data_IF_178118789825
#
_entry.id   IF_178118789825
#
_cell.length_a   1.000
_cell.length_b   1.000
_cell.length_c   1.000
_cell.angle_alpha   90.00
_cell.angle_beta   90.00
_cell.angle_gamma   90.00
#
_symmetry.space_group_name_H-M   'P 1'
#
loop_
_entity.id
_entity.type
_entity.pdbx_description
1 polymer ?
#
# COMPACT_ATOMS: atom_id res chain seq x y z
N UNK A 1 -33.31 -54.87 5.21
CA UNK A 1 -32.16 -54.14 4.73
C UNK A 1 -32.16 -53.19 3.60
N UNK A 2 -32.93 -52.65 3.03
CA UNK A 2 -32.70 -51.84 1.74
C UNK A 2 -32.53 -50.55 1.77
N UNK A 3 -32.94 -49.38 3.16
CA UNK A 3 -32.97 -48.31 3.00
C UNK A 3 -31.40 -47.20 3.48
N UNK A 4 -30.63 -48.04 4.23
CA UNK A 4 -29.43 -47.56 4.43
C UNK A 4 -28.07 -47.55 3.28
N UNK A 5 -28.25 -48.27 2.13
CA UNK A 5 -27.42 -48.74 1.19
C UNK A 5 -27.68 -47.29 0.15
N UNK A 6 -28.73 -46.46 -0.31
CA UNK A 6 -29.45 -46.04 -1.36
C UNK A 6 -28.93 -44.29 -0.23
N UNK A 7 -29.00 -44.30 0.53
CA UNK A 7 -28.54 -43.12 1.80
C UNK A 7 -27.19 -43.05 1.04
N UNK A 8 -26.23 -44.04 1.52
CA UNK A 8 -24.58 -43.75 1.30
C UNK A 8 -24.25 -43.88 -0.41
N UNK A 9 -24.88 -44.48 -1.51
CA UNK A 9 -24.67 -43.87 -2.39
C UNK A 9 -25.20 -42.14 -2.61
N UNK A 10 -25.96 -41.43 -2.38
CA UNK A 10 -26.11 -40.35 -2.55
C UNK A 10 -25.50 -39.32 -2.33
N UNK A 11 -25.10 -39.80 -1.01
CA UNK A 11 -23.92 -39.10 -0.10
C UNK A 11 -22.25 -39.58 -0.70
N UNK A 12 -22.06 -40.49 -1.45
CA UNK A 12 -21.07 -40.19 -2.21
C UNK A 12 -20.96 -39.27 -3.35
N UNK A 13 -22.27 -39.63 -4.15
CA UNK A 13 -22.35 -38.59 -5.26
C UNK A 13 -22.46 -37.30 -5.37
N UNK A 14 -22.80 -36.44 -3.55
CA UNK A 14 -22.51 -35.25 -3.81
C UNK A 14 -21.41 -35.23 -3.22
N UNK A 15 -20.78 -35.90 -2.41
CA UNK A 15 -19.04 -35.66 -2.22
C UNK A 15 -18.09 -35.20 -3.65
N UNK A 16 -18.58 -35.79 -4.67
CA UNK A 16 -17.52 -36.15 -5.65
C UNK A 16 -18.21 -34.80 -6.57
N UNK A 17 -18.95 -33.96 -6.52
CA UNK A 17 -19.18 -32.60 -7.03
C UNK A 17 -18.68 -31.46 -6.36
N UNK A 18 -18.28 -31.39 -5.62
CA UNK A 18 -16.81 -30.30 -5.01
C UNK A 18 -16.04 -30.41 -6.03
N UNK A 19 -16.40 -29.44 -7.40
CA UNK A 19 -15.26 -28.65 -8.44
C UNK A 19 -14.80 -28.07 -7.49
N UNK A 20 -13.92 -28.28 -7.81
CA UNK A 20 -12.79 -27.13 -7.06
C UNK A 20 -12.85 -25.98 -7.60
N UNK A 21 -13.13 -24.78 -6.36
CA UNK A 21 -13.52 -23.42 -6.34
C UNK A 21 -12.11 -23.32 -7.79
N UNK A 22 -12.54 -22.46 -8.59
CA UNK A 22 -11.72 -22.20 -9.75
C UNK A 22 -10.79 -21.14 -9.64
N UNK A 23 -9.69 -21.60 -10.00
CA UNK A 23 -8.78 -20.49 -9.49
C UNK A 23 -9.35 -19.72 -10.23
N UNK A 24 -9.33 -18.06 -9.47
CA UNK A 24 -9.51 -17.10 -10.00
C UNK A 24 -8.92 -16.95 -11.23
N UNK A 25 -9.82 -16.60 -12.43
CA UNK A 25 -9.12 -16.89 -13.23
C UNK A 25 -8.83 -15.19 -13.80
N UNK A 26 -7.20 -14.92 -14.40
CA UNK A 26 -6.64 -13.90 -14.12
C UNK A 26 -7.37 -12.54 -14.58
N UNK A 27 -7.73 -11.54 -13.86
CA UNK A 27 -8.49 -10.72 -14.23
C UNK A 27 -8.31 -9.93 -15.59
N UNK A 28 -9.29 -10.27 -16.22
CA UNK A 28 -8.95 -9.68 -18.33
C UNK A 28 -8.77 -7.95 -17.92
N UNK A 29 -8.15 -7.44 -18.78
CA UNK A 29 -7.40 -6.29 -18.46
C UNK A 29 -7.97 -4.94 -18.49
N UNK A 30 -9.53 -5.60 -19.19
CA UNK A 30 -10.94 -4.45 -18.81
C UNK A 30 -11.46 -4.39 -17.01
N UNK A 31 -11.08 -5.50 -16.17
CA UNK A 31 -11.84 -5.70 -15.18
C UNK A 31 -10.24 -5.19 -13.74
N UNK A 32 -8.85 -4.90 -14.36
CA UNK A 32 -7.85 -4.62 -14.02
C UNK A 32 -7.91 -3.08 -13.81
N UNK A 33 -8.31 -2.43 -14.98
CA UNK A 33 -8.39 -1.11 -15.14
C UNK A 33 -9.67 -0.68 -14.30
N UNK A 34 -10.99 -1.21 -14.19
CA UNK A 34 -12.04 -1.04 -12.72
C UNK A 34 -11.23 -0.80 -11.72
N UNK A 35 -10.72 -2.17 -11.56
CA UNK A 35 -10.08 -2.07 -9.80
C UNK A 35 -9.40 -1.09 -9.80
N UNK A 36 -8.40 -0.65 -10.40
CA UNK A 36 -6.87 0.36 -10.48
C UNK A 36 -8.01 1.22 -10.22
N UNK A 37 -8.95 1.83 -11.15
CA UNK A 37 -10.10 2.84 -10.58
C UNK A 37 -10.37 3.22 -9.75
N UNK A 38 -11.18 1.56 -9.11
CA UNK A 38 -11.70 1.29 -7.77
C UNK A 38 -10.69 1.87 -6.43
N UNK A 39 -9.64 1.46 -6.55
CA UNK A 39 -8.52 1.00 -6.06
C UNK A 39 -8.05 3.09 -5.59
N UNK A 40 -7.95 4.08 -6.57
CA UNK A 40 -7.40 5.06 -6.58
C UNK A 40 -8.72 6.14 -6.40
N UNK A 41 -10.01 5.67 -6.95
CA UNK A 41 -11.10 6.30 -6.08
C UNK A 41 -11.26 6.34 -4.56
N UNK A 42 -11.30 4.91 -3.84
CA UNK A 42 -11.37 4.61 -2.79
C UNK A 42 -9.86 5.23 -1.74
N UNK A 43 -9.04 6.26 -2.15
CA UNK A 43 -7.66 6.84 -1.83
C UNK A 43 -6.59 5.94 -1.68
N UNK A 44 -6.43 5.05 -2.66
CA UNK A 44 -5.06 4.62 -3.16
C UNK A 44 -4.87 3.84 -1.93
N UNK A 45 -3.29 4.39 -2.16
CA UNK A 45 -2.91 3.70 -0.55
C UNK A 45 -2.91 4.43 0.84
N UNK A 46 -3.88 5.63 0.88
CA UNK A 46 -4.28 6.10 2.03
C UNK A 46 -5.64 5.50 2.45
N UNK A 47 -6.19 4.32 1.49
CA UNK A 47 -7.50 3.88 2.18
C UNK A 47 -7.66 3.68 3.14
N UNK A 48 -8.02 3.64 4.11
CA UNK A 48 -8.59 3.29 5.36
C UNK A 48 -7.86 4.06 6.99
N UNK A 49 -6.65 5.26 6.17
CA UNK A 49 -6.68 5.96 7.25
C UNK A 49 -7.46 7.03 7.94
N UNK A 50 -7.30 7.57 8.98
CA UNK A 50 -7.77 9.01 9.74
C UNK A 50 -7.28 10.14 8.59
N UNK A 51 -8.81 10.68 8.37
CA UNK A 51 -9.21 11.64 7.44
C UNK A 51 -7.92 13.10 8.02
N UNK A 52 -7.57 12.86 9.18
CA UNK A 52 -6.81 14.13 10.04
C UNK A 52 -5.20 13.57 9.59
N UNK A 53 -5.01 12.49 10.01
CA UNK A 53 -3.76 11.90 9.80
C UNK A 53 -3.41 12.26 8.38
N UNK A 54 -4.08 12.15 6.81
CA UNK A 54 -3.99 11.83 5.78
C UNK A 54 -3.37 13.92 5.80
N UNK A 55 -4.53 14.18 5.70
CA UNK A 55 -4.39 15.92 5.89
C UNK A 55 -3.50 16.38 6.07
N UNK A 56 -2.44 15.75 7.18
CA UNK A 56 -1.10 15.79 8.04
C UNK A 56 -0.06 16.04 7.44
N UNK A 57 -0.26 14.62 6.69
CA UNK A 57 0.41 13.95 5.44
C UNK A 57 0.63 14.67 4.73
N UNK A 58 -0.60 15.39 3.87
CA UNK A 58 -0.60 16.13 2.63
C UNK A 58 0.19 17.61 3.43
N UNK A 59 0.16 18.01 4.56
CA UNK A 59 0.77 19.38 4.30
C UNK A 59 2.46 19.24 4.54
N UNK A 60 2.93 18.06 5.18
CA UNK A 60 4.09 17.79 5.13
C UNK A 60 4.68 17.45 3.51
N UNK A 61 3.80 16.77 3.13
CA UNK A 61 4.31 15.55 1.44
C UNK A 61 4.09 17.45 0.57
N UNK A 62 3.06 18.71 1.25
CA UNK A 62 3.42 20.03 0.24
C UNK A 62 4.51 20.80 0.46
N UNK A 63 4.92 20.92 2.06
CA UNK A 63 6.65 21.46 2.43
C UNK A 63 7.84 20.83 1.40
N UNK A 64 7.52 19.36 1.36
CA UNK A 64 8.59 18.89 0.36
C UNK A 64 8.61 18.92 -0.66
N UNK A 65 7.62 19.25 -1.70
CA UNK A 65 7.43 19.85 -2.72
C UNK A 65 7.81 21.04 -2.93
N UNK A 66 7.32 21.90 -2.41
CA UNK A 66 8.23 23.11 -2.08
C UNK A 66 9.30 23.27 -2.16
N UNK A 67 9.97 22.46 -0.92
CA UNK A 67 11.50 22.06 -1.10
C UNK A 67 12.43 21.91 -2.19
N UNK A 68 11.61 20.89 -2.92
CA UNK A 68 11.99 20.54 -3.96
C UNK A 68 11.99 21.46 -4.92
N UNK A 69 11.07 22.41 -5.39
CA UNK A 69 10.74 23.16 -6.42
C UNK A 69 11.74 24.13 -6.32
N UNK A 70 12.36 24.62 -4.59
CA UNK A 70 12.99 25.21 -4.39
C UNK A 70 14.82 25.13 -4.72
N UNK A 71 15.15 23.86 -4.46
CA UNK A 71 16.43 23.36 -4.81
C UNK A 71 16.74 23.35 -6.52
N UNK A 72 14.75 22.97 -7.17
CA UNK A 72 15.25 23.11 -8.61
C UNK A 72 15.82 24.50 -9.21
N UNK A 73 15.35 25.29 -7.87
CA UNK A 73 15.05 26.91 -8.64
C UNK A 73 16.38 27.24 -8.54
N UNK A 74 17.64 27.05 -7.09
CA UNK A 74 18.33 27.33 -7.04
C UNK A 74 19.86 26.66 -7.82
N UNK A 75 19.43 25.00 -8.35
CA UNK A 75 20.43 24.61 -9.67
C UNK A 75 20.19 25.09 -10.68
N UNK A 76 19.28 26.01 -11.30
CA UNK A 76 19.49 26.49 -12.50
C UNK A 76 19.59 27.84 -12.19
N UNK A 77 19.61 28.92 -11.15
CA UNK A 77 19.64 30.26 -11.17
C UNK A 77 20.15 30.78 -10.00
N UNK A 78 20.73 29.90 -9.25
CA UNK A 78 21.55 30.47 -7.89
C UNK A 78 22.75 29.73 -8.39
N UNK A 79 23.18 30.58 -7.02
CA UNK A 79 25.30 30.43 -6.59
C UNK A 79 25.41 28.87 -6.57
N UNK A 80 24.85 28.14 -6.54
CA UNK A 80 24.94 26.42 -6.61
C UNK A 80 25.11 26.34 -8.05
N UNK A 81 24.77 26.62 -8.95
CA UNK A 81 24.02 26.37 -10.08
C UNK A 81 25.31 25.85 -11.16
N UNK A 82 25.30 24.14 -10.88
CA UNK A 82 26.55 24.01 -11.49
C UNK A 82 27.05 24.39 -13.02
N UNK A 83 28.14 24.12 -13.49
CA UNK A 83 28.71 24.39 -14.74
C UNK A 83 28.29 24.26 -16.04
N UNK A 84 28.08 24.64 -16.83
CA UNK A 84 27.10 23.64 -17.99
C UNK A 84 25.56 23.74 -18.15
N UNK A 85 24.73 24.67 -19.49
CA UNK A 85 23.27 24.54 -19.25
C UNK A 85 22.91 22.79 -19.42
N UNK A 86 23.57 21.92 -20.01
CA UNK A 86 22.80 20.51 -20.20
C UNK A 86 23.05 19.92 -18.59
N UNK A 87 23.55 19.88 -17.43
CA UNK A 87 24.34 19.52 -16.14
C UNK A 87 23.07 19.97 -15.61
N UNK A 88 22.96 21.48 -15.73
CA UNK A 88 21.59 21.84 -14.97
C UNK A 88 20.06 21.15 -14.98
N UNK A 89 20.17 20.97 -16.21
CA UNK A 89 18.65 20.40 -17.11
C UNK A 89 18.63 18.71 -16.38
N UNK A 90 19.78 18.14 -16.38
CA UNK A 90 19.84 16.99 -15.84
C UNK A 90 19.63 17.15 -14.06
N UNK A 91 20.48 17.80 -13.51
CA UNK A 91 20.07 17.85 -12.10
C UNK A 91 18.90 18.14 -11.53
N UNK A 92 18.46 19.40 -12.50
CA UNK A 92 17.00 20.05 -12.07
C UNK A 92 15.41 19.05 -12.60
N UNK A 93 16.12 17.74 -13.31
CA UNK A 93 15.10 17.04 -13.73
C UNK A 93 14.89 16.24 -12.47
N UNK A 94 15.68 15.36 -12.09
CA UNK A 94 16.02 14.16 -10.47
C UNK A 94 15.09 15.06 -9.66
N UNK A 95 15.37 16.31 -9.40
CA UNK A 95 14.05 16.63 -8.40
C UNK A 95 12.81 16.78 -8.77
N UNK A 96 12.44 16.69 -10.38
CA UNK A 96 10.59 16.26 -10.35
C UNK A 96 10.48 15.66 -9.96
N UNK A 97 11.24 13.88 -9.49
CA UNK A 97 11.15 12.52 -9.21
C UNK A 97 9.85 12.85 -8.14
N UNK A 98 10.65 13.69 -6.93
CA UNK A 98 9.74 13.36 -5.50
C UNK A 98 8.45 14.09 -5.82
N UNK A 99 8.75 15.13 -6.55
CA UNK A 99 7.13 15.85 -6.80
C UNK A 99 6.36 15.37 -7.39
N UNK A 100 6.69 14.44 -8.42
CA UNK A 100 5.44 13.68 -8.85
C UNK A 100 4.95 12.63 -8.28
N UNK A 101 5.88 12.22 -7.69
CA UNK A 101 5.33 10.99 -6.48
C UNK A 101 4.27 11.35 -5.46
N UNK A 102 4.75 12.63 -5.08
CA UNK A 102 4.11 13.09 -3.58
C UNK A 102 2.48 13.71 -4.38
N UNK A 103 2.92 13.69 -5.69
CA UNK A 103 1.50 14.64 -6.39
C UNK A 103 0.25 13.07 -6.55
N UNK A 104 0.98 12.46 -7.23
CA UNK A 104 0.81 10.92 -7.80
C UNK A 104 -0.23 10.53 -6.36
N UNK A 105 0.51 10.11 -5.60
CA UNK A 105 0.15 9.23 -4.31
C UNK A 105 -0.47 9.93 -3.06
N UNK A 106 -0.29 11.32 -2.89
CA UNK A 106 -0.82 11.78 -1.47
C UNK A 106 -1.64 12.52 -1.74
N UNK A 107 -2.01 13.31 -3.17
CA UNK A 107 -3.15 14.51 -3.24
C UNK A 107 -4.46 13.79 -3.88
N UNK A 108 -3.92 12.72 -4.10
CA UNK A 108 -5.97 11.55 -4.45
C UNK A 108 -6.31 11.34 -3.35
N UNK A 109 -5.44 11.16 -2.22
CA UNK A 109 -5.90 10.89 -0.74
C UNK A 109 -6.18 11.99 0.11
N UNK A 110 -5.27 13.19 0.01
CA UNK A 110 -5.73 14.50 0.34
C UNK A 110 -7.44 15.32 -0.13
N UNK A 111 -7.60 15.32 -0.97
CA UNK A 111 -8.36 15.60 -1.94
C UNK A 111 -9.80 14.53 -1.28
N UNK A 112 -9.59 13.39 -1.03
CA UNK A 112 -10.94 12.64 -0.19
C UNK A 112 -10.60 12.50 1.23
N UNK A 113 -9.83 13.14 2.13
CA UNK A 113 -9.70 13.17 3.15
C UNK A 113 -10.14 14.67 3.65
N UNK A 114 -10.08 15.35 2.10
CA UNK A 114 -10.55 16.99 2.66
C UNK A 114 -12.52 16.32 2.57
N UNK A 115 -12.81 16.00 1.67
CA UNK A 115 -14.16 16.04 1.42
C UNK A 115 -15.18 15.02 2.74
N UNK A 116 -14.41 14.44 3.09
CA UNK A 116 -14.78 13.29 4.79
C UNK A 116 -14.70 14.08 5.67
N UNK A 117 -14.03 14.90 6.02
CA UNK A 117 -13.85 16.18 7.02
C UNK A 117 -15.39 17.07 6.86
N UNK A 118 -15.87 17.23 5.76
CA UNK A 118 -17.37 17.44 5.33
C UNK A 118 -18.13 17.12 5.45
N UNK A 119 -18.40 15.78 5.33
CA UNK A 119 -19.34 14.47 5.43
C UNK A 119 -19.53 13.76 6.74
N UNK A 120 -20.62 13.69 6.71
CA UNK A 120 -21.41 12.76 7.84
C UNK A 120 -20.72 11.01 7.82
N UNK A 121 -20.55 10.76 9.13
CA UNK A 121 -19.72 9.91 8.83
C UNK A 121 -20.94 8.00 8.23
N UNK A 122 -20.64 7.25 7.53
CA UNK A 122 -21.84 6.31 7.01
C UNK A 122 -21.90 5.14 8.11
N UNK A 123 -23.50 4.81 8.74
CA UNK A 123 -23.10 3.66 9.40
C UNK A 123 -23.15 2.38 8.47
N UNK A 124 -22.66 1.18 8.46
CA UNK A 124 -22.35 0.38 7.86
C UNK A 124 -22.47 -0.93 8.25
N UNK A 125 -24.10 -1.53 8.71
CA UNK A 125 -24.36 -3.00 9.27
C UNK A 125 -24.14 -3.93 8.80
N UNK A 126 -23.34 -5.32 9.70
CA UNK A 126 -23.44 -6.64 9.37
C UNK A 126 -22.78 -7.65 10.04
N UNK A 127 -23.02 -8.87 9.40
CA UNK A 127 -22.29 -9.95 9.90
C UNK A 127 -20.87 -9.94 9.52
N UNK A 128 -20.26 -10.44 10.83
CA UNK A 128 -18.91 -10.46 10.75
C UNK A 128 -18.28 -11.84 10.04
N UNK A 129 -17.71 -11.51 8.72
CA UNK A 129 -16.80 -12.66 8.37
C UNK A 129 -15.85 -12.78 8.90
N UNK A 130 -14.76 -12.24 9.00
CA UNK A 130 -13.68 -12.17 9.27
C UNK A 130 -12.46 -11.30 10.00
N UNK A 131 -11.90 -10.84 10.79
CA UNK A 131 -11.19 -9.49 10.90
C UNK A 131 -9.57 -10.44 11.03
N UNK A 132 -8.73 -8.89 10.35
CA UNK A 132 -7.30 -10.10 10.63
C UNK A 132 -6.56 -8.09 11.01
N UNK A 133 -5.79 -8.91 12.00
CA UNK A 133 -4.25 -7.41 12.19
C UNK A 133 -3.57 -7.46 10.76
N UNK A 134 -3.29 -7.90 9.69
CA UNK A 134 -2.58 -8.01 8.71
C UNK A 134 -4.01 -7.80 7.39
N UNK A 135 -2.97 -6.20 6.95
CA UNK A 135 -3.59 -5.76 5.91
C UNK A 135 -3.01 -5.57 4.38
N UNK A 136 -3.59 -5.22 3.70
CA UNK A 136 -2.80 -4.83 2.38
C UNK A 136 -2.02 -3.20 2.12
N UNK A 137 -2.95 -1.93 3.47
CA UNK A 137 -2.57 -1.03 4.05
C UNK A 137 -1.45 -1.17 5.23
N UNK A 138 -0.96 -0.23 5.37
CA UNK A 138 0.51 -0.49 5.83
C UNK A 138 -0.24 0.12 7.20
N UNK A 139 0.20 -0.47 8.75
CA UNK A 139 -0.61 -0.47 9.78
C UNK A 139 -1.44 -0.45 10.19
N UNK A 140 -2.55 -0.93 8.95
CA UNK A 140 -4.09 -1.50 9.52
C UNK A 140 -4.50 -3.05 9.30
N UNK A 141 -5.23 -3.09 9.85
CA UNK A 141 -5.64 -4.21 10.12
C UNK A 141 -6.88 -4.52 8.88
N UNK A 142 -8.21 -5.13 9.14
CA UNK A 142 -8.69 -5.69 8.21
C UNK A 142 -10.00 -6.47 8.84
N UNK A 143 -11.30 -5.90 8.37
CA UNK A 143 -12.29 -6.16 8.52
C UNK A 143 -13.38 -6.99 7.81
N UNK A 144 -13.79 -8.18 7.13
CA UNK A 144 -14.64 -8.47 6.45
C UNK A 144 -15.98 -8.30 6.44
N UNK A 145 -17.33 -8.35 6.29
CA UNK A 145 -18.73 -7.99 6.98
C UNK A 145 -19.10 -8.53 5.33
N UNK A 146 -20.13 -9.44 5.88
CA UNK A 146 -21.80 -9.54 5.49
C UNK A 146 -22.59 -8.08 4.97
N UNK A 147 -22.62 -7.44 4.58
CA UNK A 147 -23.65 -6.70 4.32
C UNK A 147 -24.70 -7.02 3.72
N UNK A 148 -26.10 -5.82 3.63
CA UNK A 148 -27.13 -6.14 2.39
C UNK A 148 -26.62 -6.38 0.97
N UNK A 149 -25.31 -5.78 0.65
CA UNK A 149 -25.02 -5.36 -0.45
C UNK A 149 -24.15 -6.05 -0.79
N UNK A 150 -23.14 -7.61 0.06
CA UNK A 150 -22.42 -8.68 0.13
C UNK A 150 -21.77 -8.05 0.81
N UNK A 151 -20.53 -8.90 0.32
CA UNK A 151 -18.96 -8.45 1.30
C UNK A 151 -18.37 -7.59 1.03
N UNK A 152 -18.39 -6.57 2.03
CA UNK A 152 -17.73 -5.77 2.07
C UNK A 152 -16.11 -5.82 3.25
N UNK A 153 -15.42 -4.85 2.46
CA UNK A 153 -14.06 -5.25 3.25
C UNK A 153 -13.42 -3.72 3.49
N UNK A 154 -13.26 -3.42 5.12
CA UNK A 154 -13.14 -2.71 5.54
C UNK A 154 -11.22 -3.09 5.92
N UNK A 155 -10.79 -1.71 6.11
CA UNK A 155 -9.33 -1.40 7.05
C UNK A 155 -9.72 -0.58 8.49
N UNK A 156 -9.42 -1.26 9.17
CA UNK A 156 -9.53 -0.74 10.33
C UNK A 156 -8.18 -0.13 11.58
N UNK A 157 -7.94 0.55 12.31
CA UNK A 157 -6.60 0.32 13.31
C UNK A 157 -6.78 -1.01 14.12
N UNK A 158 -5.56 -0.76 14.71
CA UNK A 158 -5.02 -2.32 15.30
C UNK A 158 -5.99 -2.23 16.61
N UNK A 159 -5.91 -1.01 17.45
CA UNK A 159 -7.05 -0.55 18.49
C UNK A 159 -8.07 -0.79 18.59
N UNK A 160 -9.16 -0.86 17.39
CA UNK A 160 -10.31 -0.67 16.97
C UNK A 160 -10.65 -2.60 16.95
N UNK A 161 -9.63 -3.08 16.21
CA UNK A 161 -10.09 -4.48 15.61
C UNK A 161 -9.75 -5.31 17.07
N UNK A 162 -8.79 -5.14 18.11
CA UNK A 162 -8.96 -5.78 19.75
C UNK A 162 -10.33 -5.75 20.31
N UNK A 163 -11.17 -5.25 19.82
CA UNK A 163 -12.71 -5.02 20.69
C UNK A 163 -13.57 -6.08 19.04
N UNK A 164 -13.14 -6.58 18.19
CA UNK A 164 -13.94 -7.08 17.33
C UNK A 164 -13.52 -8.85 17.76
N UNK A 165 -14.43 -9.69 17.93
CA UNK A 165 -14.20 -10.90 18.64
C UNK A 165 -14.21 -11.73 17.26
N UNK A 166 -13.70 -13.26 17.19
CA UNK A 166 -13.43 -14.03 16.17
C UNK A 166 -14.38 -14.50 15.68
N UNK A 167 -15.41 -14.60 16.16
CA UNK A 167 -16.77 -15.22 16.14
C UNK A 167 -17.96 -14.86 15.07
N UNK A 168 -18.75 -15.42 14.33
CA UNK A 168 -19.58 -14.81 13.44
C UNK A 168 -20.69 -13.79 13.95
N UNK A 169 -20.31 -12.56 14.54
CA UNK A 169 -21.20 -11.46 15.37
C UNK A 169 -21.89 -10.57 14.45
N UNK A 170 -22.70 -10.04 14.37
CA UNK A 170 -23.35 -8.62 14.06
C UNK A 170 -22.29 -7.24 14.95
N UNK A 171 -21.95 -7.11 13.64
CA UNK A 171 -21.35 -5.63 13.94
C UNK A 171 -21.57 -4.44 13.70
N UNK A 172 -21.73 -3.36 13.69
CA UNK A 172 -21.58 -2.16 13.23
C UNK A 172 -20.63 -1.08 13.19
N UNK A 173 -20.18 -0.84 11.66
CA UNK A 173 -19.29 0.44 11.89
C UNK A 173 -19.61 1.47 11.75
N UNK A 174 -19.08 2.63 12.18
CA UNK A 174 -19.28 4.01 11.66
C UNK A 174 -17.65 4.06 10.63
N UNK A 175 -18.35 4.46 9.38
CA UNK A 175 -17.09 4.38 8.46
C UNK A 175 -17.04 6.14 7.80
N UNK A 176 -15.97 6.43 7.75
CA UNK A 176 -16.04 7.82 6.82
C UNK A 176 -16.48 7.33 4.70
N UNK A 177 -17.46 7.88 4.41
CA UNK A 177 -17.58 7.55 2.88
C UNK A 177 -16.25 7.73 1.72
N UNK A 178 -15.48 8.35 1.65
CA UNK A 178 -14.37 8.04 0.73
C UNK A 178 -13.49 7.46 0.74
N UNK A 179 -12.57 7.83 1.98
CA UNK A 179 -11.31 6.81 2.50
C UNK A 179 -11.85 5.21 2.95
N UNK A 180 -12.86 5.42 3.60
CA UNK A 180 -13.55 4.09 4.45
C UNK A 180 -12.64 4.25 5.38
N UNK A 181 -12.23 4.96 6.72
CA UNK A 181 -12.07 4.85 7.53
C UNK A 181 -12.99 4.51 8.81
N UNK A 182 -12.41 3.24 9.24
CA UNK A 182 -13.47 2.81 10.17
C UNK A 182 -13.36 3.53 11.48
N UNK A 183 -14.07 4.71 12.17
CA UNK A 183 -13.96 5.58 13.09
C UNK A 183 -14.70 4.88 14.60
N UNK A 184 -15.56 4.40 14.26
CA UNK A 184 -16.01 3.38 15.58
C UNK A 184 -16.19 1.93 14.88
N UNK A 185 -16.24 1.07 16.26
CA UNK A 185 -16.46 -0.40 15.83
C UNK A 185 -17.57 -0.86 16.94
N UNK A 186 -19.26 -0.93 16.74
CA UNK A 186 -19.90 -1.57 18.21
C UNK A 186 -20.08 -3.08 17.47
N UNK A 187 -19.86 -4.19 18.56
CA UNK A 187 -20.39 -5.45 18.59
C UNK A 187 -21.82 -5.24 19.21
N UNK A 188 -22.85 -5.69 18.29
CA UNK A 188 -23.68 -6.08 18.44
C UNK A 188 -24.23 -7.95 19.24
N UNK A 189 -23.74 -8.16 20.55
CA UNK A 189 -23.39 -9.02 21.11
C UNK A 189 -22.81 -9.05 22.25
N UNK A 190 -23.18 -10.21 22.87
CA UNK A 190 -21.78 -10.28 24.26
C UNK A 190 -20.88 -10.25 23.54
N UNK A 191 -19.95 -9.24 24.70
CA UNK A 191 -18.36 -9.32 24.57
C UNK A 191 -17.46 -10.33 25.26
N UNK A 192 -17.12 -11.28 23.57
CA UNK A 192 -16.14 -12.13 24.33
C UNK A 192 -15.04 -12.27 24.10
N UNK A 193 -14.13 -12.29 25.25
CA UNK A 193 -12.65 -12.09 25.10
C UNK A 193 -11.70 -11.54 23.96
N UNK A 194 -11.17 -10.29 24.10
CA UNK A 194 -9.90 -9.93 22.89
C UNK A 194 -9.36 -11.02 22.95
N UNK A 195 -9.73 -10.83 21.25
CA UNK A 195 -8.19 -12.33 20.80
C UNK A 195 -6.95 -11.82 20.79
N UNK A 196 -6.17 -12.55 21.73
CA UNK A 196 -4.51 -12.21 21.69
C UNK A 196 -4.16 -12.19 20.29
N UNK A 197 -3.24 -11.06 20.17
CA UNK A 197 -2.87 -10.52 18.95
C UNK A 197 -1.75 -12.23 18.38
N UNK A 198 -1.99 -12.78 17.41
CA UNK A 198 -0.88 -13.68 17.02
C UNK A 198 0.44 -12.71 16.75
N UNK A 199 1.68 -12.89 17.37
CA UNK A 199 2.54 -12.49 17.27
C UNK A 199 3.23 -12.20 15.62
N UNK A 200 3.20 -11.09 14.82
CA UNK A 200 3.62 -10.90 13.34
C UNK A 200 5.02 -11.46 13.49
N UNK A 201 5.47 -12.18 12.73
CA UNK A 201 7.00 -12.73 12.57
C UNK A 201 7.86 -11.18 12.12
N UNK A 202 8.79 -11.14 12.52
CA UNK A 202 9.49 -9.47 11.98
C UNK A 202 9.39 -9.87 10.75
N UNK A 203 9.81 -11.12 10.25
CA UNK A 203 9.99 -10.73 8.56
C UNK A 203 8.84 -10.44 7.79
N UNK A 204 7.26 -10.86 8.33
CA UNK A 204 6.28 -10.05 7.81
C UNK A 204 6.35 -8.69 7.99
N UNK A 205 7.11 -7.97 9.42
CA UNK A 205 6.81 -6.70 9.26
C UNK A 205 8.10 -5.79 8.33
N UNK A 206 9.32 -6.60 8.07
CA UNK A 206 10.22 -6.19 6.80
C UNK A 206 9.68 -5.82 5.85
N UNK A 207 8.97 -7.38 5.21
CA UNK A 207 8.29 -6.88 4.15
C UNK A 207 7.63 -6.32 3.94
N UNK A 208 7.04 -5.82 4.80
CA UNK A 208 5.68 -4.53 4.83
C UNK A 208 6.22 -2.89 3.95
N UNK A 209 7.38 -3.05 5.15
CA UNK A 209 8.56 -1.93 4.96
C UNK A 209 8.83 -2.03 3.15
N UNK A 210 9.14 -2.65 2.71
CA UNK A 210 9.86 -2.70 1.86
C UNK A 210 9.03 -1.80 0.12
N UNK A 211 8.17 -2.24 -0.20
CA UNK A 211 7.13 -1.27 -1.11
C UNK A 211 7.64 0.11 -0.87
N UNK A 212 7.56 1.04 0.42
CA UNK A 212 8.04 2.33 0.44
C UNK A 212 9.54 2.78 1.01
N UNK A 213 10.28 1.72 1.40
CA UNK A 213 11.76 2.12 1.35
C UNK A 213 12.60 1.73 -0.05
N UNK A 214 12.06 0.56 -0.75
CA UNK A 214 12.58 0.84 -2.16
C UNK A 214 12.76 2.01 -2.91
N UNK A 215 11.22 2.65 -3.10
CA UNK A 215 11.39 3.79 -3.87
C UNK A 215 11.90 5.20 -3.51
N UNK A 216 11.98 4.92 -2.10
CA UNK A 216 12.23 5.83 -1.69
C UNK A 216 14.36 6.33 -1.47
N UNK A 217 14.87 4.90 -1.00
CA UNK A 217 16.12 4.75 -1.36
C UNK A 217 16.96 4.61 -2.75
N UNK A 218 16.10 4.58 -4.41
CA UNK A 218 15.98 4.51 -5.17
C UNK A 218 16.07 6.37 -5.39
N UNK A 219 15.24 6.76 -5.12
CA UNK A 219 14.61 8.35 -5.36
C UNK A 219 16.15 8.85 -4.73
N UNK A 220 16.38 8.76 -3.39
CA UNK A 220 17.27 9.48 -2.71
C UNK A 220 18.60 9.21 -3.73
N UNK A 221 19.09 7.71 -3.66
CA UNK A 221 20.58 7.63 -4.57
C UNK A 221 20.44 8.25 -6.21
N UNK A 222 19.57 7.79 -6.58
CA UNK A 222 19.50 8.76 -7.89
C UNK A 222 20.00 10.06 -7.60
N UNK A 223 19.32 11.07 -6.77
CA UNK A 223 19.32 12.15 -6.92
C UNK A 223 20.48 13.08 -6.63
N UNK A 224 21.04 11.81 -4.99
CA UNK A 224 22.62 12.40 -4.66
C UNK A 224 23.72 11.63 -5.54
N UNK A 225 23.25 11.11 -6.55
CA UNK A 225 24.54 10.56 -7.46
C UNK A 225 24.37 11.20 -8.31
N UNK A 226 23.33 12.05 -9.34
CA UNK A 226 23.32 13.27 -9.87
C UNK A 226 23.85 14.77 -9.25
N UNK A 227 23.28 14.78 -7.91
CA UNK A 227 23.87 15.72 -7.46
C UNK A 227 25.07 16.15 -7.27
N UNK A 228 26.28 14.97 -6.64
CA UNK A 228 27.66 14.72 -6.17
C UNK A 228 27.73 14.40 -7.89
N UNK A 229 27.45 13.97 -8.95
CA UNK A 229 28.80 14.18 -10.31
C UNK A 229 28.16 15.59 -10.52
N UNK A 230 26.85 16.42 -10.99
CA UNK A 230 27.22 17.47 -11.32
C UNK A 230 28.04 18.53 -10.68
N UNK A 231 28.68 18.34 -9.87
CA UNK A 231 29.56 19.51 -9.28
C UNK A 231 30.66 18.89 -9.06
N UNK A 232 31.26 17.79 -10.16
CA UNK A 232 32.47 17.38 -10.53
C UNK A 232 32.96 17.82 -11.57
N UNK A 233 33.92 18.71 -11.56
CA UNK A 233 34.46 19.15 -12.99
C UNK A 233 35.03 18.20 -14.14
N UNK A 234 34.04 17.88 -15.32
CA UNK A 234 34.27 17.00 -16.11
C UNK A 234 34.02 18.12 -17.37
N UNK A 235 35.12 17.55 -18.23
CA UNK A 235 34.87 18.23 -19.82
C UNK A 235 34.85 17.01 -20.76
N UNK A 236 34.70 17.00 -21.78
CA UNK A 236 33.15 17.80 -21.96
C UNK A 236 31.94 18.23 -21.64
N UNK A 237 31.11 19.01 -21.53
CA UNK A 237 29.85 19.29 -20.77
C UNK A 237 28.90 18.32 -21.54
N UNK A 238 28.88 17.94 -22.45
CA UNK A 238 28.06 16.41 -23.14
C UNK A 238 28.14 15.61 -22.61
N UNK A 239 29.42 14.99 -22.40
CA UNK A 239 29.89 14.15 -21.49
C UNK A 239 29.38 13.77 -20.32
N UNK A 240 29.75 15.23 -19.89
CA UNK A 240 29.60 15.32 -18.37
C UNK A 240 28.11 15.21 -17.98
N UNK A 241 27.24 15.52 -18.59
CA UNK A 241 25.62 14.77 -18.72
C UNK A 241 25.44 13.54 -18.28
N UNK A 242 26.02 13.50 -19.60
CA UNK A 242 25.36 11.75 -19.79
C UNK A 242 26.00 10.99 -18.94
N UNK A 243 27.10 11.58 -18.28
CA UNK A 243 27.91 10.42 -16.57
C UNK A 243 26.97 10.75 -15.61
N UNK A 244 26.73 11.94 -15.45
CA UNK A 244 25.76 12.14 -14.27
C UNK A 244 24.46 11.38 -14.23
N UNK A 245 24.12 11.51 -15.39
CA UNK A 245 22.85 10.66 -15.59
C UNK A 245 23.02 9.24 -15.94
N UNK A 246 24.00 8.36 -16.56
CA UNK A 246 24.37 7.15 -15.93
C UNK A 246 25.03 6.62 -14.74
N UNK A 247 25.61 7.86 -14.04
CA UNK A 247 25.68 7.34 -12.63
C UNK A 247 24.89 7.31 -11.69
N UNK A 248 23.72 8.26 -11.72
CA UNK A 248 22.56 8.10 -10.84
C UNK A 248 21.66 6.75 -11.13
N UNK A 249 21.67 6.37 -12.38
CA UNK A 249 20.87 5.57 -13.23
C UNK A 249 21.48 4.32 -12.70
N UNK A 250 22.88 3.97 -12.82
CA UNK A 250 23.59 2.56 -12.11
C UNK A 250 23.33 2.68 -10.38
N UNK A 251 23.69 3.71 -9.65
CA UNK A 251 23.56 3.68 -8.70
C UNK A 251 22.02 3.38 -8.24
N UNK A 252 21.00 3.60 -8.38
CA UNK A 252 19.38 3.17 -8.34
C UNK A 252 18.88 2.03 -9.08
N UNK A 253 20.58 1.46 -9.88
CA UNK A 253 19.88 0.03 -10.22
C UNK A 253 20.54 -0.54 -9.50
N UNK A 254 21.39 -0.41 -8.60
CA UNK A 254 22.45 -1.38 -7.77
C UNK A 254 21.24 -1.09 -6.58
N UNK A 255 20.87 -0.36 -5.87
CA UNK A 255 19.68 -0.14 -4.81
C UNK A 255 18.41 -1.11 -5.28
N UNK A 256 18.14 -1.06 -6.83
CA UNK A 256 17.04 -1.95 -7.08
C UNK A 256 17.38 -3.31 -6.72
N UNK A 257 18.63 -3.46 -7.20
CA UNK A 257 19.17 -4.60 -7.30
C UNK A 257 19.35 -5.56 -5.85
N UNK A 258 20.07 -4.69 -4.98
CA UNK A 258 20.15 -5.30 -3.49
C UNK A 258 18.71 -6.14 -2.59
N UNK A 259 17.60 -4.68 -3.39
CA UNK A 259 16.40 -4.54 -2.71
C UNK A 259 15.86 -5.94 -3.04
N UNK A 260 15.59 -5.82 -4.70
CA UNK A 260 15.23 -7.35 -4.97
C UNK A 260 15.48 -8.94 -4.67
N UNK A 261 16.78 -8.79 -4.32
CA UNK A 261 17.49 -10.09 -4.00
C UNK A 261 17.17 -10.09 -2.32
N UNK A 262 16.82 -9.00 -1.52
CA UNK A 262 16.69 -8.80 -0.35
C UNK A 262 14.96 -9.26 0.01
N UNK A 263 14.17 -8.91 -0.82
CA UNK A 263 12.76 -8.80 -0.80
C UNK A 263 12.64 -10.59 -0.97
N UNK A 264 13.62 -11.27 -2.04
CA UNK A 264 13.68 -12.67 -2.44
C UNK A 264 13.79 -13.39 -1.47
N UNK A 265 14.93 -13.31 -0.85
CA UNK A 265 15.52 -13.60 0.60
C UNK A 265 14.19 -13.86 2.08
N UNK A 266 13.44 -12.61 2.15
CA UNK A 266 12.26 -12.44 3.05
C UNK A 266 11.29 -13.24 2.70
N UNK A 267 10.79 -13.66 1.22
CA UNK A 267 9.98 -14.22 0.58
C UNK A 267 10.16 -15.41 1.11
N UNK A 268 11.31 -16.22 0.66
CA UNK A 268 11.57 -17.29 1.18
C UNK A 268 11.55 -17.71 2.04
N UNK A 269 11.86 -16.67 3.58
CA UNK A 269 11.95 -17.20 4.91
C UNK A 269 10.43 -17.31 5.24
N UNK A 270 9.41 -15.95 5.14
CA UNK A 270 8.13 -16.16 4.90
C UNK A 270 7.57 -17.06 4.72
N UNK A 271 7.95 -18.23 3.36
CA UNK A 271 7.34 -18.96 3.28
C UNK A 271 7.57 -20.23 3.77
N UNK A 272 8.85 -20.45 4.65
CA UNK A 272 9.63 -21.24 5.21
C UNK A 272 8.54 -21.59 6.77
N UNK A 273 7.63 -20.29 7.18
CA UNK A 273 7.35 -20.49 8.52
C UNK A 273 5.36 -20.37 8.52
N UNK A 274 5.02 -20.49 7.15
CA UNK A 274 3.42 -21.07 7.21
C UNK A 274 3.58 -22.44 7.00
N UNK A 275 2.61 -22.98 7.97
CA UNK A 275 2.70 -24.91 7.82
C UNK A 275 2.14 -24.83 6.86
N UNK A 276 2.51 -26.15 5.98
CA UNK A 276 2.45 -26.58 4.99
C UNK A 276 3.04 -25.92 3.51
N UNK A 277 3.85 -25.31 3.83
CA UNK A 277 4.70 -24.61 2.76
C UNK A 277 5.43 -26.18 2.13
N UNK A 278 5.07 -26.63 0.27
CA UNK A 278 5.97 -27.79 -0.16
C UNK A 278 6.76 -27.06 -0.49
N UNK A 279 7.95 -27.37 0.26
CA UNK A 279 9.20 -27.58 -0.72
C UNK A 279 9.51 -28.77 -1.59
#
# INVERSE_FOLDING_TARGET
MGKRRVQSKQIRRQMRQIKPKPQAAQPTAAQQRRQRERYVESGGFLQGYAPEFVMRLGYISAGVAVISLLVIVELILGPLAPKGLPVRIVASAAWLVPVVFLVSFVAPGVRLAWKDLHTQPKVVQGQLLGASTVSTSFGLGMIMLRTRSGNEQFFCPPEKLAKVPGNVVPVVLSVTPNLRHVRTVSVMGQRQVGRPEPPVPEVVRRLRLLPIATPAALALTAILGDDVTAFLPFQPEALHAVLALAVGAVLAGGVFGVSFLYQRRLVAEAQALVPGGVG
#
